data_IF_575852449097
#
_entry.id   IF_575852449097
#
_cell.length_a   1.000
_cell.length_b   1.000
_cell.length_c   1.000
_cell.angle_alpha   90.00
_cell.angle_beta   90.00
_cell.angle_gamma   90.00
#
_symmetry.space_group_name_H-M   'P 1'
#
loop_
_entity.id
_entity.type
_entity.pdbx_description
1 polymer ?
#
# COMPACT_ATOMS: atom_id res chain seq x y z
N UNK A 1 3.42 -31.03 -19.08
CA UNK A 1 4.56 -29.99 -19.10
C UNK A 1 4.50 -28.70 -20.00
N UNK A 2 3.08 -28.59 -20.49
CA UNK A 2 3.01 -27.30 -21.06
C UNK A 2 2.31 -26.30 -19.91
N UNK A 3 1.55 -26.82 -19.09
CA UNK A 3 1.00 -25.98 -18.07
C UNK A 3 2.30 -25.21 -16.92
N UNK A 4 3.36 -26.23 -16.72
CA UNK A 4 4.48 -25.57 -16.21
C UNK A 4 5.36 -24.46 -17.03
N UNK A 5 5.20 -24.71 -18.35
CA UNK A 5 5.70 -23.40 -18.97
C UNK A 5 5.49 -22.40 -19.35
N UNK A 6 3.78 -22.56 -19.52
CA UNK A 6 3.20 -21.40 -19.66
C UNK A 6 2.83 -20.50 -18.03
N UNK A 7 2.88 -21.54 -17.29
CA UNK A 7 3.07 -20.76 -15.67
C UNK A 7 4.53 -19.95 -15.43
N UNK A 8 5.57 -20.61 -15.91
CA UNK A 8 7.27 -19.60 -16.25
C UNK A 8 7.06 -18.91 -16.67
N UNK A 9 6.46 -18.70 -17.85
CA UNK A 9 6.24 -17.55 -18.99
C UNK A 9 5.39 -16.63 -18.53
N UNK A 10 3.99 -16.75 -17.99
CA UNK A 10 3.51 -15.54 -17.33
C UNK A 10 4.74 -14.85 -16.49
N UNK A 11 5.24 -15.31 -15.88
CA UNK A 11 6.28 -14.88 -14.92
C UNK A 11 7.91 -13.94 -15.77
N UNK A 12 7.92 -14.78 -16.65
CA UNK A 12 8.82 -14.09 -17.53
C UNK A 12 8.71 -12.64 -18.38
N UNK A 13 7.43 -12.92 -18.99
CA UNK A 13 6.57 -12.00 -19.52
C UNK A 13 6.58 -11.08 -18.94
N UNK A 14 6.51 -10.53 -17.63
CA UNK A 14 6.36 -9.52 -16.78
C UNK A 14 7.28 -8.31 -17.89
N UNK A 15 6.33 -6.83 -17.69
CA UNK A 15 7.54 -6.23 -18.31
C UNK A 15 7.73 -5.19 -16.85
N UNK A 16 8.96 -4.30 -17.03
CA UNK A 16 9.79 -3.58 -15.84
C UNK A 16 8.08 -2.48 -15.76
N UNK A 17 7.15 -2.15 -16.18
CA UNK A 17 6.19 -1.06 -15.65
C UNK A 17 5.18 -1.74 -14.90
N UNK A 18 4.55 -3.27 -15.65
CA UNK A 18 4.22 -3.98 -14.70
C UNK A 18 4.63 -4.40 -13.16
N UNK A 19 5.72 -4.53 -13.19
CA UNK A 19 6.51 -5.16 -12.22
C UNK A 19 6.34 -3.79 -11.35
N UNK A 20 6.37 -2.79 -11.81
CA UNK A 20 6.70 -1.12 -10.77
C UNK A 20 5.46 -1.10 -10.18
N UNK A 21 4.21 -1.04 -11.01
CA UNK A 21 2.83 -1.31 -10.55
C UNK A 21 2.44 -1.91 -9.80
N UNK A 22 2.73 -3.45 -9.96
CA UNK A 22 2.73 -4.34 -9.11
C UNK A 22 3.03 -4.48 -7.62
N UNK A 23 4.38 -3.96 -7.59
CA UNK A 23 4.60 -2.95 -6.29
C UNK A 23 4.31 -1.84 -5.43
N UNK A 24 3.66 -1.29 -6.14
CA UNK A 24 2.90 -0.02 -5.77
C UNK A 24 1.61 -0.24 -5.29
N UNK A 25 1.12 -1.12 -6.58
CA UNK A 25 -0.39 -1.54 -5.92
C UNK A 25 -0.41 -2.45 -4.53
N UNK A 26 0.69 -3.76 -4.59
CA UNK A 26 0.75 -4.31 -3.33
C UNK A 26 1.03 -3.37 -2.27
N UNK A 27 1.44 -2.03 -1.75
CA UNK A 27 1.64 -1.73 -0.51
C UNK A 27 -0.24 -0.97 -0.84
N UNK A 28 -0.58 -0.35 -1.45
CA UNK A 28 -1.80 0.23 -1.29
C UNK A 28 -2.46 -0.69 -0.61
N UNK A 29 -2.47 -2.09 -0.96
CA UNK A 29 -3.48 -3.41 -0.99
C UNK A 29 -3.57 -3.57 0.78
N UNK A 30 -1.67 -3.72 1.13
CA UNK A 30 -1.79 -3.63 2.54
C UNK A 30 -1.66 -2.74 3.46
N UNK A 31 -1.88 -1.54 2.78
CA UNK A 31 -2.39 -0.13 3.61
C UNK A 31 -4.18 -0.74 3.87
N UNK A 32 -4.74 -0.86 2.93
CA UNK A 32 -5.91 -0.63 3.67
C UNK A 32 -6.16 -2.03 4.10
N UNK A 33 -5.77 -3.32 3.77
CA UNK A 33 -6.13 -4.49 4.60
C UNK A 33 -6.08 -4.24 6.39
N UNK A 34 -4.60 -3.50 6.87
CA UNK A 34 -3.87 -3.03 7.33
C UNK A 34 -5.08 -2.22 8.16
N UNK A 35 -5.71 -0.95 7.33
CA UNK A 35 -6.34 0.16 7.95
C UNK A 35 -8.03 0.07 8.27
N UNK A 36 -8.02 -1.55 7.83
CA UNK A 36 -9.57 -1.78 8.48
C UNK A 36 -10.84 -2.07 7.18
N UNK A 37 -10.35 -0.65 5.96
CA UNK A 37 -10.83 -0.92 4.39
C UNK A 37 -11.74 -2.43 4.16
N UNK A 38 -11.60 -3.35 4.51
CA UNK A 38 -12.04 -4.67 4.17
C UNK A 38 -13.15 -5.41 4.98
N UNK A 39 -14.39 -5.75 5.20
CA UNK A 39 -14.99 -5.96 5.86
C UNK A 39 -14.18 -7.27 6.57
N UNK A 40 -14.88 -7.82 7.46
CA UNK A 40 -14.38 -9.21 8.31
C UNK A 40 -12.91 -9.99 7.83
N UNK A 41 -11.95 -8.82 7.85
CA UNK A 41 -10.28 -9.28 8.38
C UNK A 41 -9.98 -9.57 9.49
N UNK A 42 -9.49 -10.76 9.62
CA UNK A 42 -9.42 -10.77 11.12
C UNK A 42 -7.41 -9.96 11.86
N UNK A 43 -7.79 -10.27 13.36
CA UNK A 43 -6.67 -8.87 13.65
C UNK A 43 -5.36 -9.29 13.30
N UNK A 44 -5.26 -10.82 13.17
CA UNK A 44 -4.03 -11.49 13.03
C UNK A 44 -3.29 -11.32 11.32
N UNK A 45 -4.31 -11.39 10.75
CA UNK A 45 -4.14 -10.56 9.41
C UNK A 45 -3.75 -9.03 9.15
N UNK A 46 -4.49 -8.14 9.88
CA UNK A 46 -4.22 -6.87 9.58
C UNK A 46 -2.60 -6.46 10.64
N UNK A 47 -2.77 -7.36 11.11
CA UNK A 47 -1.29 -7.12 12.23
C UNK A 47 -0.34 -7.81 11.87
N UNK A 48 -0.70 -8.84 10.85
CA UNK A 48 0.45 -9.19 9.59
C UNK A 48 0.85 -8.23 8.00
N UNK A 49 -0.08 -7.55 7.85
CA UNK A 49 -0.29 -6.35 7.12
C UNK A 49 0.93 -5.58 7.31
N UNK A 50 0.66 -4.90 8.66
CA UNK A 50 1.17 -3.84 9.52
C UNK A 50 2.94 -4.32 9.58
N UNK A 51 2.87 -5.69 9.90
CA UNK A 51 4.84 -5.67 9.87
C UNK A 51 5.40 -5.86 8.51
N UNK A 52 4.70 -6.47 7.55
CA UNK A 52 5.16 -6.06 6.46
C UNK A 52 5.41 -4.85 6.01
N UNK A 53 4.33 -3.97 6.27
CA UNK A 53 4.43 -2.59 5.79
C UNK A 53 5.98 -1.67 6.40
N UNK A 54 6.36 -1.96 7.14
CA UNK A 54 7.43 -1.13 8.07
C UNK A 54 8.76 -1.20 7.23
N UNK A 55 9.07 -2.60 6.45
CA UNK A 55 10.07 -2.85 5.62
C UNK A 55 9.81 -2.54 3.85
N UNK A 56 8.53 -2.04 3.71
CA UNK A 56 8.00 -2.20 2.29
C UNK A 56 8.84 -0.91 1.66
N UNK A 57 9.57 -1.61 0.18
CA UNK A 57 9.68 -0.14 -0.21
C UNK A 57 9.15 1.07 -0.54
N UNK A 58 9.70 2.58 0.31
CA UNK A 58 9.27 3.31 0.06
C UNK A 58 9.19 3.77 -1.48
N UNK A 59 7.99 4.74 -1.68
CA UNK A 59 8.04 5.63 -3.29
C UNK A 59 9.76 5.74 -3.68
N UNK A 60 10.50 6.31 -3.13
CA UNK A 60 11.89 6.96 -3.20
C UNK A 60 12.75 5.77 -3.33
N UNK A 61 12.57 4.64 -2.76
CA UNK A 61 13.54 3.65 -2.79
C UNK A 61 13.26 2.95 -4.46
N UNK A 62 11.85 2.74 -4.90
CA UNK A 62 11.51 2.26 -6.05
C UNK A 62 11.71 2.95 -6.80
N UNK A 63 11.54 4.10 -6.88
CA UNK A 63 11.63 5.09 -8.08
C UNK A 63 13.70 5.54 -8.55
N UNK A 64 14.03 4.89 -7.04
CA UNK A 64 15.67 4.93 -7.40
C UNK A 64 15.97 3.81 -8.17
N UNK A 65 14.90 2.80 -7.64
CA UNK A 65 15.34 1.23 -8.28
C UNK A 65 15.40 1.06 -9.74
N UNK A 66 14.36 1.90 -10.19
CA UNK A 66 14.04 1.72 -11.66
C UNK A 66 14.69 2.78 -12.16
N UNK A 67 15.27 4.00 -11.77
CA UNK A 67 16.35 4.95 -11.84
C UNK A 67 17.26 4.39 -12.78
N UNK A 68 18.05 3.42 -11.52
CA UNK A 68 19.34 2.65 -11.46
C UNK A 68 19.35 1.26 -12.44
N UNK A 69 17.79 0.70 -12.62
CA UNK A 69 18.04 -0.79 -12.95
C UNK A 69 16.60 -0.69 -13.89
N UNK A 70 16.64 0.21 -14.71
CA UNK A 70 15.36 0.76 -16.46
C UNK A 70 14.93 -0.86 -16.66
N UNK A 71 15.96 -2.24 -16.78
CA UNK A 71 15.78 -3.30 -17.28
C UNK A 71 14.58 -3.95 -15.87
N UNK A 72 14.66 -3.67 -14.66
CA UNK A 72 13.88 -4.58 -13.56
C UNK A 72 12.43 -3.87 -13.63
N UNK A 73 13.29 -2.33 -13.62
CA UNK A 73 11.60 -1.29 -12.81
C UNK A 73 11.56 -0.07 -13.99
N UNK A 74 10.22 0.10 -14.47
CA UNK A 74 9.69 1.32 -15.26
C UNK A 74 9.41 1.77 -14.45
N UNK A 75 9.12 3.19 -13.98
CA UNK A 75 7.95 4.29 -13.29
C UNK A 75 7.09 4.04 -14.17
N UNK A 76 5.89 3.93 -13.80
CA UNK A 76 4.19 4.57 -14.35
C UNK A 76 3.28 3.79 -13.63
N UNK A 77 2.78 4.93 -13.07
CA UNK A 77 1.97 5.25 -12.11
C UNK A 77 0.21 5.30 -13.31
N UNK A 78 -0.61 4.85 -12.90
CA UNK A 78 -2.13 4.92 -13.46
C UNK A 78 -2.50 6.18 -13.12
N UNK A 79 -3.04 7.37 -13.53
CA UNK A 79 -4.03 8.66 -12.75
C UNK A 79 -4.67 8.33 -11.94
N UNK A 80 -5.38 7.61 -12.16
CA UNK A 80 -6.41 6.38 -11.24
C UNK A 80 -5.84 5.86 -9.77
N UNK A 81 -4.89 5.53 -9.90
CA UNK A 81 -4.14 4.77 -8.90
C UNK A 81 -3.65 5.94 -7.77
N UNK A 82 -3.08 7.30 -8.58
CA UNK A 82 -2.83 8.50 -7.94
C UNK A 82 -4.00 8.90 -6.78
N UNK A 83 -4.91 8.90 -7.46
CA UNK A 83 -6.27 9.56 -6.75
C UNK A 83 -6.81 8.98 -5.97
N UNK A 84 -7.00 7.15 -5.98
CA UNK A 84 -6.84 6.53 -4.96
C UNK A 84 -6.18 6.47 -3.93
N UNK A 85 -4.76 6.42 -3.72
CA UNK A 85 -3.90 6.86 -2.85
C UNK A 85 -4.21 7.90 -2.05
N UNK A 86 -4.56 8.89 -2.74
CA UNK A 86 -4.69 10.67 -2.28
C UNK A 86 -5.79 10.54 -1.14
N UNK A 87 -6.82 9.94 -1.93
CA UNK A 87 -8.04 9.96 -1.09
C UNK A 87 -7.73 9.13 -0.12
N UNK A 88 -6.95 7.85 0.15
CA UNK A 88 -6.72 7.10 1.20
C UNK A 88 -6.00 7.62 2.22
N UNK A 89 -4.77 8.70 1.79
CA UNK A 89 -4.66 9.24 3.03
C UNK A 89 -4.67 10.43 3.65
N UNK A 90 -6.18 11.64 2.66
CA UNK A 90 -6.40 11.67 3.47
C UNK A 90 -7.46 11.66 4.28
N UNK A 91 -8.25 10.17 3.74
CA UNK A 91 -9.20 9.87 5.10
C UNK A 91 -8.49 9.41 6.27
N UNK A 92 -7.23 8.87 6.28
CA UNK A 92 -6.40 8.37 7.49
C UNK A 92 -6.36 9.66 8.31
N UNK A 93 -6.06 10.53 7.28
CA UNK A 93 -5.68 12.24 8.14
C UNK A 93 -6.68 12.71 9.04
N UNK A 94 -7.85 12.81 8.51
CA UNK A 94 -8.96 13.31 8.66
C UNK A 94 -9.74 12.63 10.03
N UNK A 95 -9.38 11.00 10.09
CA UNK A 95 -9.79 9.98 11.00
C UNK A 95 -8.86 10.49 12.14
N UNK A 96 -7.47 10.47 11.98
CA UNK A 96 -6.54 11.06 13.11
C UNK A 96 -6.88 12.37 13.59
N UNK A 97 -7.24 13.22 13.23
CA UNK A 97 -7.79 14.71 13.38
C UNK A 97 -8.82 14.49 14.42
N UNK A 98 -10.21 13.50 13.33
CA UNK A 98 -11.13 13.33 14.62
C UNK A 98 -10.92 12.76 15.96
N UNK A 99 -9.82 11.81 16.07
CA UNK A 99 -9.57 10.82 17.11
C UNK A 99 -9.02 11.97 18.40
N UNK A 100 -7.57 12.80 17.69
CA UNK A 100 -7.25 13.74 18.53
C UNK A 100 -8.53 14.43 19.09
N UNK A 101 -9.45 15.02 18.04
CA UNK A 101 -10.43 15.90 18.96
C UNK A 101 -10.95 15.39 19.49
N UNK A 102 -11.57 14.17 19.77
CA UNK A 102 -12.20 13.05 20.75
C UNK A 102 -11.58 13.18 22.53
N UNK A 103 -10.23 13.04 21.98
CA UNK A 103 -8.85 12.78 23.13
C UNK A 103 -9.07 13.94 24.10
N UNK A 104 -9.06 15.35 22.99
CA UNK A 104 -8.85 16.32 23.83
C UNK A 104 -10.44 16.53 25.42
N UNK A 105 -11.58 16.29 24.36
CA UNK A 105 -12.72 16.45 24.87
C UNK A 105 -12.95 15.47 25.66
N UNK A 106 -12.54 14.69 26.11
CA UNK A 106 -12.94 13.64 26.54
C UNK A 106 -11.89 13.99 27.74
N UNK A 107 -10.30 14.47 28.01
CA UNK A 107 -9.49 15.21 28.81
C UNK A 107 -10.41 16.41 29.63
N UNK A 108 -10.70 17.26 28.62
CA UNK A 108 -11.50 18.26 29.47
C UNK A 108 -12.60 18.13 30.34
N UNK A 109 -13.04 16.78 30.06
CA UNK A 109 -14.58 16.13 30.72
C UNK A 109 -13.98 15.39 31.99
N UNK A 110 -12.76 15.26 32.22
CA UNK A 110 -12.31 15.07 33.03
C UNK A 110 -11.55 15.60 34.41
N UNK A 111 -10.87 16.79 33.86
CA UNK A 111 -10.88 17.91 34.47
C UNK A 111 -11.93 18.79 34.95
N UNK A 112 -13.21 18.14 34.99
CA UNK A 112 -14.39 19.31 35.55
C UNK A 112 -14.94 18.02 36.71
#
# INVERSE_FOLDING_TARGET
MLKKRLLSRSRELTLPDERYRAVRHTELFLQRLAGGHYARVPKAVREEARALLRHYPSDYDLDRAADTAPHVFVKRLDPLYKMVKQHDMQQRMAEDVEQDLLEALEKQQQQL
#
